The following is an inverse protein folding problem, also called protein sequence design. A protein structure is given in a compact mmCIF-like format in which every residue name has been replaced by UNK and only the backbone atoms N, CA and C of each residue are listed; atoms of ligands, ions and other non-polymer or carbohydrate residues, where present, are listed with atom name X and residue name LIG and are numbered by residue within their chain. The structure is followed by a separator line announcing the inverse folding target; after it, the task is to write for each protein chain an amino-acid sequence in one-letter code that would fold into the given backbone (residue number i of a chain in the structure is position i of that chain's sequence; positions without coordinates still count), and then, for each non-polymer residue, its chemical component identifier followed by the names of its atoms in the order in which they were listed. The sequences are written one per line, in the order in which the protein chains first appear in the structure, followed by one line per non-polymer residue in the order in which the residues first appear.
data_IF_125713395093
#
_entry.id   IF_125713395093
#
_cell.length_a   1.000
_cell.length_b   1.000
_cell.length_c   1.000
_cell.angle_alpha   90.00
_cell.angle_beta   90.00
_cell.angle_gamma   90.00
#
_symmetry.space_group_name_H-M   'P 1'
#
loop_
_entity.id
_entity.type
_entity.pdbx_description
1 polymer ?
#
# COMPACT_ATOMS: atom_id res chain seq x y z
N UNK A 1 -0.23 -6.99 9.35
CA UNK A 1 -0.24 -6.32 8.16
C UNK A 1 -1.79 -6.27 8.05
N UNK A 2 -2.57 -5.10 8.73
CA UNK A 2 -3.93 -5.09 8.45
C UNK A 2 -4.83 -5.81 6.98
N UNK A 3 -5.68 -6.07 7.38
CA UNK A 3 -7.25 -6.77 6.73
C UNK A 3 -7.19 -5.77 6.59
N UNK A 4 -7.65 -5.09 6.97
CA UNK A 4 -8.07 -3.37 6.32
C UNK A 4 -7.68 -3.01 5.04
N UNK A 5 -6.28 -2.66 4.70
CA UNK A 5 -5.80 -2.67 3.43
C UNK A 5 -5.68 -3.21 2.05
N UNK A 6 -5.64 -4.48 2.95
CA UNK A 6 -5.87 -5.76 1.42
C UNK A 6 -7.38 -5.80 0.70
N UNK A 7 -8.57 -5.58 1.94
CA UNK A 7 -9.82 -4.92 0.99
C UNK A 7 -9.99 -3.66 0.22
N UNK A 8 -9.59 -2.86 1.19
CA UNK A 8 -9.35 -1.74 -0.02
C UNK A 8 -8.82 -1.77 -1.30
N UNK A 9 -7.64 -2.76 -1.07
CA UNK A 9 -7.14 -3.28 -2.28
C UNK A 9 -7.48 -4.40 -3.01
N UNK A 10 -8.58 -4.96 -2.53
CA UNK A 10 -9.16 -6.17 -3.09
C UNK A 10 -10.48 -5.75 -3.61
N UNK A 11 -11.29 -4.48 -3.31
CA UNK A 11 -12.57 -4.65 -4.21
C UNK A 11 -12.22 -3.61 -5.17
N UNK A 12 -10.70 -3.24 -6.16
CA UNK A 12 -10.56 -3.11 -7.09
C UNK A 12 -10.30 -4.49 -8.27
N UNK A 13 -11.15 -5.29 -8.27
CA UNK A 13 -11.37 -6.57 -8.93
C UNK A 13 -11.41 -6.36 -10.29
N UNK A 14 -10.67 -6.79 -11.14
CA UNK A 14 -10.85 -7.05 -12.76
C UNK A 14 -12.21 -7.80 -13.12
N UNK A 15 -13.14 -7.49 -14.04
CA UNK A 15 -12.57 -7.82 -15.50
C UNK A 15 -13.36 -7.28 -15.73
N UNK A 16 -13.37 -6.63 -17.14
CA UNK A 16 -14.00 -5.47 -18.29
C UNK A 16 -14.22 -4.00 -17.96
N UNK A 17 -14.30 -3.06 -18.93
CA UNK A 17 -14.25 -1.90 -19.21
C UNK A 17 -12.81 -1.02 -18.79
N UNK A 18 -11.67 -1.21 -18.78
CA UNK A 18 -10.62 -0.55 -18.80
C UNK A 18 -10.36 -0.13 -17.33
N UNK A 19 -10.73 -0.53 -16.20
CA UNK A 19 -10.31 -0.46 -15.00
C UNK A 19 -8.59 -0.44 -14.69
N UNK A 20 -8.30 0.02 -13.81
CA UNK A 20 -6.75 -0.12 -13.59
C UNK A 20 -6.32 -1.53 -12.55
N UNK A 21 -4.99 -2.09 -13.58
CA UNK A 21 -4.73 -2.62 -12.24
C UNK A 21 -4.45 -2.30 -10.84
N UNK A 22 -4.22 -3.52 -9.81
CA UNK A 22 -3.77 -3.25 -8.72
C UNK A 22 -2.90 -4.73 -8.02
N UNK A 23 -2.03 -4.22 -7.61
CA UNK A 23 -1.37 -5.37 -6.77
C UNK A 23 -0.39 -4.88 -5.96
N UNK A 24 -0.84 -5.57 -4.37
CA UNK A 24 -0.04 -5.43 -3.46
C UNK A 24 0.32 -6.39 -3.01
N UNK A 25 1.45 -6.34 -2.80
CA UNK A 25 2.48 -7.49 -2.14
C UNK A 25 3.87 -6.94 -1.60
N UNK A 26 4.04 -7.31 -0.51
CA UNK A 26 5.32 -6.58 0.55
C UNK A 26 6.75 -7.17 -0.17
N UNK A 27 6.70 -8.10 -0.90
CA UNK A 27 7.61 -8.56 -1.54
C UNK A 27 8.21 -7.77 -2.70
N UNK A 28 7.22 -6.96 -3.10
CA UNK A 28 7.47 -5.74 -4.40
C UNK A 28 8.30 -4.65 -3.69
N UNK A 29 8.26 -4.59 -2.36
CA UNK A 29 9.61 -3.75 -2.13
C UNK A 29 10.99 -4.09 -2.09
N UNK A 30 11.06 -5.75 -2.50
CA UNK A 30 12.50 -6.66 -2.89
C UNK A 30 12.67 -6.18 -4.29
N UNK A 31 11.67 -6.76 -5.34
CA UNK A 31 11.49 -7.01 -6.17
C UNK A 31 11.06 -5.48 -6.83
N UNK A 32 10.64 -4.77 -6.68
CA UNK A 32 10.16 -3.81 -7.48
C UNK A 32 10.53 -3.05 -8.81
N UNK A 33 12.12 -2.89 -8.60
CA UNK A 33 12.92 -3.38 -9.85
C UNK A 33 12.23 -3.39 -11.45
N UNK A 34 12.61 -5.19 -10.86
CA UNK A 34 12.00 -5.70 -12.22
C UNK A 34 10.14 -6.49 -12.57
N UNK A 35 9.52 -6.11 -11.34
CA UNK A 35 8.28 -5.45 -11.89
C UNK A 35 8.00 -4.52 -12.69
N UNK A 36 8.38 -3.05 -12.11
CA UNK A 36 7.95 -1.85 -13.00
C UNK A 36 8.36 -1.64 -14.06
N UNK A 37 9.59 -2.83 -14.45
CA UNK A 37 10.13 -2.54 -15.82
C UNK A 37 9.59 -3.51 -16.79
N UNK A 38 7.94 -4.79 -16.23
CA UNK A 38 7.18 -4.86 -16.89
C UNK A 38 5.77 -4.12 -17.50
N UNK A 39 5.89 -3.37 -16.60
CA UNK A 39 4.50 -2.35 -16.29
C UNK A 39 4.55 -1.18 -17.19
N UNK A 40 3.29 -0.87 -17.85
CA UNK A 40 2.92 0.52 -18.65
C UNK A 40 2.44 1.39 -17.74
N UNK A 41 3.34 2.13 -17.24
CA UNK A 41 3.18 3.58 -16.76
C UNK A 41 2.60 3.28 -15.21
N UNK A 42 3.63 2.49 -14.40
CA UNK A 42 2.77 2.44 -13.29
C UNK A 42 3.14 3.53 -12.63
N UNK A 43 2.02 3.49 -11.41
CA UNK A 43 2.26 4.29 -10.08
C UNK A 43 2.25 3.04 -8.96
N UNK A 44 2.94 3.87 -8.03
CA UNK A 44 3.47 3.16 -6.46
C UNK A 44 2.97 3.94 -5.66
N UNK A 45 2.20 3.36 -4.87
CA UNK A 45 1.33 3.86 -3.28
C UNK A 45 2.17 3.44 -2.24
N UNK A 46 3.22 4.36 -1.92
CA UNK A 46 4.04 3.79 -0.95
C UNK A 46 2.90 4.54 0.79
N UNK A 47 2.67 3.43 0.95
CA UNK A 47 2.14 3.65 2.66
C UNK A 47 3.41 3.31 3.65
N UNK A 48 3.68 4.64 4.38
CA UNK A 48 4.76 4.85 5.64
C UNK A 48 4.06 4.71 6.89
N UNK A 49 4.69 4.94 7.08
CA UNK A 49 4.31 3.94 8.79
C UNK A 49 6.00 4.31 10.14
N UNK A 50 5.21 5.17 11.07
CA UNK A 50 6.43 5.11 12.51
C UNK A 50 7.10 3.37 12.30
N UNK A 51 8.48 3.56 12.50
CA UNK A 51 9.48 2.30 11.92
C UNK A 51 9.34 1.38 13.38
N UNK A 52 9.16 2.18 14.65
CA UNK A 52 9.02 1.59 16.39
C UNK A 52 7.94 0.94 15.78
N UNK A 53 6.73 1.72 15.53
CA UNK A 53 5.36 0.47 15.58
C UNK A 53 4.95 0.29 14.78
N UNK A 54 5.55 0.23 13.27
CA UNK A 54 5.45 -1.16 12.56
C UNK A 54 6.61 -2.51 12.99
N UNK A 55 7.65 -1.88 13.75
CA UNK A 55 8.88 -3.22 14.37
C UNK A 55 8.07 -4.29 16.08
N UNK A 56 7.59 -3.08 16.90
CA UNK A 56 6.63 -3.83 17.38
C UNK A 56 5.87 -4.48 17.14
N UNK A 57 5.34 -4.19 16.13
CA UNK A 57 3.48 -4.71 15.66
C UNK A 57 4.09 -6.22 14.68
N UNK A 58 5.59 -6.30 14.69
CA UNK A 58 6.01 -7.65 13.85
C UNK A 58 6.39 -8.21 14.87
N UNK A 59 6.84 -8.06 15.61
CA UNK A 59 7.07 -8.74 17.25
C UNK A 59 5.81 -10.17 17.70
N UNK A 60 4.87 -9.05 17.26
CA UNK A 60 3.15 -9.98 17.31
C UNK A 60 2.93 -11.10 16.80
N UNK A 61 3.34 -10.85 15.76
CA UNK A 61 3.22 -12.10 14.35
C UNK A 61 4.76 -12.95 14.52
N UNK A 62 5.27 -12.43 15.54
CA UNK A 62 6.94 -13.90 15.70
C UNK A 62 6.50 -15.12 15.77
N UNK A 63 6.05 -16.08 14.84
CA UNK A 63 6.03 -17.81 15.05
C UNK A 63 6.96 -18.18 14.75
N UNK A 64 7.74 -17.95 14.56
CA UNK A 64 9.32 -18.64 14.00
C UNK A 64 10.12 -18.89 15.19
N UNK A 65 10.84 -20.08 15.43
CA UNK A 65 11.92 -20.76 16.25
C UNK A 65 13.27 -19.75 16.81
N UNK A 66 13.37 -18.65 15.71
CA UNK A 66 14.14 -17.81 16.38
C UNK A 66 13.47 -16.56 15.77
N UNK A 67 13.33 -15.65 17.27
CA UNK A 67 12.58 -14.42 16.99
C UNK A 67 13.47 -12.84 16.69
N UNK A 68 13.15 -12.57 15.53
CA UNK A 68 13.73 -11.21 15.20
C UNK A 68 13.60 -10.65 16.39
N UNK A 69 14.30 -9.44 16.84
CA UNK A 69 14.33 -8.29 17.77
C UNK A 69 13.30 -6.82 16.40
N UNK A 70 13.18 -5.69 18.14
CA UNK A 70 13.05 -4.89 17.32
C UNK A 70 13.51 -3.87 16.02
N UNK A 71 15.03 -4.29 16.41
CA UNK A 71 15.66 -3.52 16.09
C UNK A 71 16.21 -3.98 14.35
N UNK A 72 16.33 -5.64 14.35
CA UNK A 72 15.96 -6.54 13.12
C UNK A 72 14.88 -6.23 12.42
N UNK A 73 13.72 -5.94 12.65
CA UNK A 73 12.61 -5.57 12.65
C UNK A 73 12.65 -4.15 11.40
N UNK A 74 13.10 -2.92 12.38
CA UNK A 74 13.50 -1.68 12.06
C UNK A 74 13.96 -1.81 11.01
N UNK A 75 15.20 -2.55 10.84
CA UNK A 75 16.00 -2.68 9.56
C UNK A 75 15.80 -3.20 8.78
N UNK A 76 14.75 -3.57 8.43
CA UNK A 76 14.11 -4.72 7.27
C UNK A 76 12.98 -4.00 6.67
N UNK A 77 12.22 -3.03 7.75
CA UNK A 77 10.92 -2.25 7.35
C UNK A 77 12.15 -1.08 6.89
N UNK A 78 13.11 -0.40 6.75
CA UNK A 78 14.01 0.67 6.24
C UNK A 78 14.53 0.38 5.12
N UNK A 79 15.26 -0.84 4.96
CA UNK A 79 15.42 -1.63 3.77
C UNK A 79 14.20 -1.47 2.57
N UNK A 80 13.26 -1.85 3.23
CA UNK A 80 12.05 -2.18 2.24
C UNK A 80 11.62 -0.70 1.54
N UNK A 81 11.62 0.22 2.55
CA UNK A 81 11.08 1.52 1.90
C UNK A 81 11.92 2.03 0.96
N UNK A 82 13.41 1.90 1.24
CA UNK A 82 14.49 2.61 0.48
C UNK A 82 14.45 1.47 -0.80
N UNK A 83 14.69 0.40 -0.54
CA UNK A 83 14.34 -0.56 -1.84
C UNK A 83 12.95 -0.14 -2.74
N UNK A 84 12.02 0.55 -1.94
CA UNK A 84 11.10 0.36 -2.90
C UNK A 84 11.08 2.19 -3.34
N UNK A 85 11.45 2.76 -3.22
CA UNK A 85 11.65 4.53 -3.33
C UNK A 85 12.89 4.51 -4.81
N UNK A 86 13.69 3.31 -4.17
CA UNK A 86 15.09 4.07 -5.17
C UNK A 86 14.15 2.95 -6.69
N UNK A 87 13.59 1.83 -6.74
CA UNK A 87 12.88 1.19 -7.81
C UNK A 87 12.13 2.22 -8.25
N UNK A 88 11.29 2.58 -7.77
CA UNK A 88 10.70 3.89 -8.40
C UNK A 88 11.55 4.94 -9.28
N UNK A 89 12.21 4.97 -8.59
CA UNK A 89 12.96 6.75 -8.85
C UNK A 89 13.63 6.23 -10.19
N UNK A 90 14.52 5.04 -9.90
CA UNK A 90 15.26 4.39 -10.91
C UNK A 90 14.89 4.43 -12.40
N UNK A 91 12.80 4.03 -12.57
CA UNK A 91 12.12 4.15 -13.29
C UNK A 91 11.09 4.86 -13.99
N UNK A 92 11.46 5.90 -12.83
CA UNK A 92 10.44 7.33 -13.14
C UNK A 92 8.91 6.91 -12.93
N UNK A 93 8.54 6.00 -12.26
CA UNK A 93 7.67 5.71 -11.42
C UNK A 93 7.18 7.02 -11.16
N UNK A 94 5.54 7.04 -11.26
CA UNK A 94 4.93 8.12 -10.25
C UNK A 94 4.67 7.53 -8.84
N UNK A 95 4.73 8.30 -7.46
CA UNK A 95 5.00 8.00 -6.37
C UNK A 95 3.52 8.71 -5.58
N UNK A 96 2.95 7.86 -5.01
CA UNK A 96 1.90 8.31 -4.21
C UNK A 96 2.04 8.20 -2.83
N UNK A 97 2.36 9.00 -1.79
CA UNK A 97 2.86 8.90 -0.46
C UNK A 97 1.63 9.05 0.65
N UNK A 98 1.47 7.75 1.69
CA UNK A 98 0.32 7.49 1.91
C UNK A 98 0.68 7.04 3.64
N UNK A 99 0.62 8.69 4.34
CA UNK A 99 0.66 8.24 6.04
C UNK A 99 -0.19 7.70 5.91
N UNK A 100 0.48 5.97 6.97
CA UNK A 100 -0.67 5.56 7.52
C UNK A 100 -1.29 5.67 8.87
N UNK A 101 -0.95 6.94 9.31
CA UNK A 101 -1.42 7.78 10.73
C UNK A 101 -3.23 8.31 10.07
N UNK A 102 -3.08 8.86 8.90
CA UNK A 102 -4.16 9.43 8.26
C UNK A 102 -5.52 8.50 8.08
N UNK A 103 -5.03 7.00 7.55
CA UNK A 103 -5.65 6.14 7.40
C UNK A 103 -6.42 5.84 8.89
N UNK A 104 -5.55 5.85 9.85
CA UNK A 104 -6.38 5.49 11.67
C UNK A 104 -7.36 6.88 11.74
N UNK A 105 -6.87 8.15 11.55
CA UNK A 105 -7.44 8.88 12.25
C UNK A 105 -8.08 9.61 11.36
N UNK A 106 -8.48 9.49 9.90
CA UNK A 106 -9.34 10.00 8.86
C UNK A 106 -9.77 9.53 7.73
N UNK A 107 -9.66 7.99 7.68
CA UNK A 107 -10.14 7.25 6.82
C UNK A 107 -10.82 7.61 4.88
N UNK A 108 -11.56 8.20 5.55
CA UNK A 108 -12.82 8.98 4.44
C UNK A 108 -11.93 10.41 3.78
N UNK A 109 -11.57 11.69 4.67
CA UNK A 109 -10.98 12.49 3.37
C UNK A 109 -9.49 11.86 2.88
N UNK A 110 -8.52 10.65 3.94
CA UNK A 110 -7.46 10.23 2.81
C UNK A 110 -7.98 9.71 1.32
N UNK A 111 -9.53 8.71 1.40
CA UNK A 111 -9.78 8.10 0.21
C UNK A 111 -9.79 9.20 -1.10
N UNK A 112 -10.50 10.10 -0.24
CA UNK A 112 -11.24 11.51 -1.60
C UNK A 112 -9.32 12.33 -1.90
N UNK A 113 -8.74 12.22 -0.88
CA UNK A 113 -7.53 12.46 -1.54
C UNK A 113 -6.49 11.60 -2.29
N UNK A 114 -6.85 10.17 -1.56
CA UNK A 114 -5.48 9.55 -2.85
C UNK A 114 -6.87 9.06 -3.95
N UNK A 115 -7.62 9.25 -4.16
CA UNK A 115 -8.59 9.15 -5.22
C UNK A 115 -8.07 10.55 -6.15
N UNK A 116 -7.94 11.66 -5.60
CA UNK A 116 -7.93 13.28 -5.84
C UNK A 116 -6.57 12.73 -6.76
N UNK A 117 -5.55 12.33 -5.82
CA UNK A 117 -4.11 12.19 -6.40
C UNK A 117 -3.50 11.28 -7.47
N UNK A 118 -4.16 10.37 -7.43
CA UNK A 118 -4.42 8.78 -8.19
C UNK A 118 -4.87 9.11 -9.92
N UNK A 119 -6.19 10.41 -10.01
CA UNK A 119 -6.43 11.03 -10.74
C UNK A 119 -5.32 11.64 -11.33
N UNK A 120 -4.65 12.83 -10.87
CA UNK A 120 -3.68 13.81 -10.93
C UNK A 120 -2.83 13.05 -11.81
N UNK A 121 -2.00 12.29 -11.28
CA UNK A 121 -0.85 11.63 -11.57
C UNK A 121 -1.46 10.11 -13.10
N UNK A 122 -2.54 10.62 -13.26
CA UNK A 122 -3.17 9.97 -15.25
C UNK A 122 -3.15 8.47 -14.48
N UNK A 123 -4.20 8.16 -13.73
CA UNK A 123 -4.91 6.94 -13.04
C UNK A 123 -6.26 7.05 -14.21
N UNK A 124 -6.49 6.57 -14.61
CA UNK A 124 -7.97 6.55 -15.41
C UNK A 124 -9.17 5.81 -14.88
N UNK A 125 -10.06 6.17 -15.03
CA UNK A 125 -11.44 4.63 -14.66
C UNK A 125 -11.43 4.27 -13.06
N UNK A 126 -10.91 5.65 -12.63
CA UNK A 126 -11.22 5.47 -10.74
C UNK A 126 -12.80 5.92 -10.50
N UNK A 127 -13.47 5.38 -9.58
CA UNK A 127 -14.56 5.57 -9.28
C UNK A 127 -14.20 5.93 -7.68
N UNK A 128 -15.10 7.10 -6.86
CA UNK A 128 -15.41 6.98 -5.73
C UNK A 128 -15.75 5.93 -5.12
N UNK A 129 -15.56 5.48 -4.09
CA UNK A 129 -15.99 4.77 -2.99
C UNK A 129 -16.84 5.34 -2.54
N UNK A 130 -18.23 4.37 -2.30
CA UNK A 130 -19.52 4.54 -1.47
C UNK A 130 -19.47 4.71 -0.10
N UNK A 131 -20.09 5.34 0.65
CA UNK A 131 -19.63 5.56 2.38
C UNK A 131 -19.94 4.27 2.88
N UNK A 132 -20.94 3.59 1.60
CA UNK A 132 -21.06 1.69 2.58
C UNK A 132 -19.85 0.65 2.50
N UNK A 133 -19.54 1.00 1.18
CA UNK A 133 -18.39 0.38 0.94
C UNK A 133 -16.98 0.54 1.99
N UNK A 134 -16.64 1.92 1.92
CA UNK A 134 -15.66 2.20 3.20
C UNK A 134 -15.96 1.95 4.53
N UNK A 135 -17.26 1.76 5.11
CA UNK A 135 -17.82 1.69 6.41
C UNK A 135 -17.48 0.29 6.36
N UNK A 136 -17.92 -0.69 5.63
CA UNK A 136 -17.65 -2.18 5.36
C UNK A 136 -16.03 -2.36 5.88
N UNK A 137 -15.28 -1.74 4.52
CA UNK A 137 -13.52 -1.71 4.87
C UNK A 137 -13.01 -1.63 6.23
N UNK A 138 -13.53 -0.45 6.43
CA UNK A 138 -13.02 0.02 8.31
C UNK A 138 -13.61 -0.67 9.05
N UNK A 139 -14.12 -1.17 9.18
CA UNK A 139 -15.38 -2.31 10.02
C UNK A 139 -14.20 -3.23 10.11
N UNK A 140 -14.05 -4.16 8.49
CA UNK A 140 -13.28 -5.17 8.67
C UNK A 140 -14.23 -6.57 8.23
N UNK A 141 -15.31 -5.54 7.51
CA UNK A 141 -16.26 -6.49 7.06
C UNK A 141 -16.36 -6.79 5.28
N UNK A 142 -16.46 -8.18 5.20
CA UNK A 142 -15.80 -8.53 3.44
C UNK A 142 -16.68 -8.42 2.65
N UNK A 143 -16.24 -8.45 2.02
CA UNK A 143 -16.48 -8.47 0.11
C UNK A 143 -16.21 -9.41 -1.11
#
# INVERSE_FOLDING_TARGET
FSREVNSMITTMRNDAQGKPWLIKDPRLCVFGKEYLKRMNNPVCILVYRDVLEVSTRMMGYNTLKESLSVKEFSEIWEEYMVASIASCVALNAEIVYVPYTELETNPYGLVDKLLSDLKAVGVANLSPFSKEDLDAVINGEEF
#
